data_IF_565438474737
#
_entry.id   IF_565438474737
#
_cell.length_a   1.000
_cell.length_b   1.000
_cell.length_c   1.000
_cell.angle_alpha   90.00
_cell.angle_beta   90.00
_cell.angle_gamma   90.00
#
_symmetry.space_group_name_H-M   'P 1'
#
loop_
_entity.id
_entity.type
_entity.pdbx_description
1 polymer ?
#
# COMPACT_ATOMS: atom_id res chain seq x y z
N UNK A 1 -17.95 18.23 -2.64
CA UNK A 1 -18.90 17.51 -2.03
C UNK A 1 -18.66 16.39 -2.85
N UNK A 2 -19.00 14.80 -2.37
CA UNK A 2 -18.50 13.72 -2.68
C UNK A 2 -19.81 13.05 -3.52
N UNK A 3 -19.77 12.83 -4.60
CA UNK A 3 -21.16 12.94 -5.57
C UNK A 3 -21.15 11.25 -5.72
N UNK A 4 -22.60 10.83 -6.40
CA UNK A 4 -22.68 9.28 -6.55
C UNK A 4 -21.60 8.60 -7.52
N UNK A 5 -21.25 9.43 -8.66
CA UNK A 5 -19.80 9.47 -9.84
C UNK A 5 -18.60 9.23 -9.14
N UNK A 6 -18.32 9.85 -8.32
CA UNK A 6 -17.04 9.53 -7.46
C UNK A 6 -16.64 8.53 -7.13
N UNK A 7 -18.24 7.82 -5.81
CA UNK A 7 -17.84 7.11 -5.50
C UNK A 7 -17.77 5.57 -6.16
N UNK A 8 -18.80 5.82 -7.54
CA UNK A 8 -18.52 4.31 -8.93
C UNK A 8 -17.05 4.53 -8.94
N UNK A 9 -16.82 5.81 -9.28
CA UNK A 9 -15.31 6.02 -10.06
C UNK A 9 -14.14 4.96 -8.83
N UNK A 10 -13.90 5.43 -7.95
CA UNK A 10 -13.31 5.25 -6.62
C UNK A 10 -13.45 3.42 -6.79
N UNK A 11 -14.89 2.84 -6.75
CA UNK A 11 -15.15 1.70 -6.96
C UNK A 11 -15.10 0.99 -7.63
N UNK A 12 -14.73 1.67 -9.10
CA UNK A 12 -13.88 1.02 -10.32
C UNK A 12 -12.92 0.96 -9.95
N UNK A 13 -11.87 1.96 -9.86
CA UNK A 13 -10.48 1.64 -9.64
C UNK A 13 -10.23 0.64 -8.29
N UNK A 14 -10.43 0.40 -7.47
CA UNK A 14 -10.54 -0.49 -6.34
C UNK A 14 -10.90 -1.82 -6.84
N UNK A 15 -11.94 -2.22 -7.68
CA UNK A 15 -12.36 -3.67 -8.29
C UNK A 15 -11.10 -3.95 -9.16
N UNK A 16 -10.54 -2.97 -10.13
CA UNK A 16 -9.28 -3.39 -11.20
C UNK A 16 -8.63 -3.55 -10.52
N UNK A 17 -7.74 -3.15 -8.98
CA UNK A 17 -6.82 -3.36 -8.02
C UNK A 17 -6.96 -4.57 -7.96
N UNK A 18 -8.42 -5.02 -7.13
CA UNK A 18 -8.15 -6.67 -6.88
C UNK A 18 -8.22 -7.65 -7.29
N UNK A 19 -8.58 -7.41 -8.94
CA UNK A 19 -8.62 -7.90 -10.00
C UNK A 19 -7.21 -8.40 -10.44
N UNK A 20 -6.01 -7.79 -10.12
CA UNK A 20 -4.42 -7.87 -10.35
C UNK A 20 -4.20 -8.40 -8.83
N UNK A 21 -4.63 -8.10 -7.96
CA UNK A 21 -3.89 -8.71 -6.46
C UNK A 21 -3.97 -10.31 -6.54
N UNK A 22 -3.05 -11.05 -6.46
CA UNK A 22 -3.32 -12.04 -6.68
C UNK A 22 -3.15 -12.39 -5.09
N UNK A 23 -3.05 -12.40 -4.20
CA UNK A 23 -3.48 -12.95 -2.67
C UNK A 23 -4.73 -12.30 -2.10
N UNK A 24 -4.99 -11.33 -1.77
CA UNK A 24 -5.83 -11.09 -1.25
C UNK A 24 -7.37 -11.29 -1.74
N UNK A 25 -7.72 -12.45 -1.55
CA UNK A 25 -9.06 -13.23 -1.63
C UNK A 25 -10.20 -12.77 -1.23
N UNK A 26 -9.96 -12.32 -0.15
CA UNK A 26 -11.16 -11.66 0.91
C UNK A 26 -11.35 -10.41 0.12
N UNK A 27 -10.00 -9.85 -0.20
CA UNK A 27 -11.29 -8.26 -1.24
C UNK A 27 -11.96 -8.66 -2.45
N UNK A 28 -11.55 -9.54 -2.96
CA UNK A 28 -12.16 -10.36 -4.34
C UNK A 28 -13.65 -10.52 -3.78
N UNK A 29 -13.66 -11.55 -3.03
CA UNK A 29 -15.01 -11.51 -2.22
C UNK A 29 -15.58 -10.45 -1.60
N UNK A 30 -15.42 -9.76 -1.25
CA UNK A 30 -15.95 -8.16 -0.96
C UNK A 30 -16.87 -7.80 -2.16
N UNK A 31 -16.11 -7.32 -2.90
CA UNK A 31 -16.21 -6.93 -4.29
C UNK A 31 -17.26 -7.99 -5.14
N UNK A 32 -17.39 -9.26 -5.20
CA UNK A 32 -18.54 -10.12 -5.58
C UNK A 32 -19.76 -9.99 -4.91
N UNK A 33 -19.69 -9.96 -3.30
CA UNK A 33 -20.85 -9.65 -2.00
C UNK A 33 -21.32 -7.91 -2.67
N UNK A 34 -20.53 -7.26 -2.76
CA UNK A 34 -20.93 -5.64 -3.22
C UNK A 34 -21.98 -5.83 -4.31
N UNK A 35 -21.57 -6.31 -4.85
CA UNK A 35 -22.59 -6.25 -6.96
C UNK A 35 -23.08 -6.95 -6.59
N UNK A 36 -23.23 -8.01 -6.13
CA UNK A 36 -24.38 -8.71 -5.71
C UNK A 36 -25.89 -8.62 -6.03
N UNK A 37 -26.41 -7.66 -4.64
CA UNK A 37 -27.54 -7.10 -4.52
C UNK A 37 -27.33 -5.90 -3.98
N UNK A 38 -28.30 -4.21 -4.53
CA UNK A 38 -29.10 -3.35 -4.35
C UNK A 38 -27.25 -2.79 -4.76
N UNK A 39 -26.41 -2.69 -4.96
CA UNK A 39 -25.49 -2.28 -5.51
C UNK A 39 -25.33 -0.47 -5.58
N UNK A 40 -26.55 0.57 -6.07
CA UNK A 40 -26.63 1.65 -6.16
C UNK A 40 -27.19 2.28 -4.88
N UNK A 41 -27.83 1.45 -3.87
CA UNK A 41 -28.89 1.51 -2.55
C UNK A 41 -27.15 1.93 -1.64
N UNK A 42 -26.04 0.77 -1.95
CA UNK A 42 -24.91 0.94 -1.19
C UNK A 42 -24.70 2.07 -1.27
N UNK A 43 -23.96 2.46 -2.78
CA UNK A 43 -23.55 3.80 -3.33
C UNK A 43 -24.22 5.47 -2.61
N UNK A 44 -25.46 4.96 -2.73
CA UNK A 44 -26.21 5.79 -2.12
C UNK A 44 -25.74 6.09 -0.61
N UNK A 45 -25.55 4.70 0.48
CA UNK A 45 -25.50 5.37 1.57
C UNK A 45 -24.19 5.91 1.98
N UNK A 46 -23.25 5.00 0.87
CA UNK A 46 -21.73 6.01 1.21
C UNK A 46 -21.54 7.60 0.82
N UNK A 47 -22.45 7.97 0.22
CA UNK A 47 -22.95 9.40 -0.30
C UNK A 47 -23.61 10.09 1.11
N UNK A 48 -24.86 9.51 1.10
CA UNK A 48 -25.65 10.43 2.21
C UNK A 48 -24.62 10.11 3.55
N UNK A 49 -23.31 9.51 3.60
CA UNK A 49 -22.38 9.73 4.70
C UNK A 49 -21.72 10.55 4.77
N UNK A 50 -20.89 10.78 3.63
CA UNK A 50 -20.15 12.14 3.20
C UNK A 50 -21.00 13.49 3.59
N UNK A 51 -22.49 13.42 3.30
CA UNK A 51 -23.28 14.38 3.23
C UNK A 51 -23.50 14.89 5.15
N UNK A 52 -23.38 13.43 5.93
CA UNK A 52 -23.91 13.93 6.88
C UNK A 52 -23.34 13.46 8.33
N UNK A 53 -22.09 12.85 8.01
CA UNK A 53 -21.02 11.93 9.03
C UNK A 53 -22.60 11.51 9.74
N UNK A 54 -22.85 9.93 9.25
CA UNK A 54 -24.29 9.77 10.25
C UNK A 54 -23.58 8.13 10.91
N UNK A 55 -24.27 7.64 11.93
CA UNK A 55 -23.68 6.75 13.27
C UNK A 55 -23.13 5.35 11.70
N UNK A 56 -23.21 5.41 9.95
CA UNK A 56 -22.98 3.89 9.32
C UNK A 56 -22.11 3.74 9.60
N UNK A 57 -20.59 4.53 9.48
CA UNK A 57 -19.11 4.37 9.82
C UNK A 57 -18.98 4.15 10.71
N UNK A 58 -19.26 4.26 12.36
CA UNK A 58 -19.10 3.15 13.19
C UNK A 58 -19.83 1.95 13.20
N UNK A 59 -20.62 1.49 12.23
CA UNK A 59 -21.12 -0.04 12.36
C UNK A 59 -19.70 -0.24 10.92
N UNK A 60 -19.57 0.15 10.08
CA UNK A 60 -18.70 -0.35 9.19
C UNK A 60 -17.05 -0.51 9.71
N UNK A 61 -16.62 0.56 10.96
CA UNK A 61 -15.39 0.34 11.44
C UNK A 61 -15.34 -0.90 12.22
N UNK A 62 -16.86 -0.98 12.98
CA UNK A 62 -16.89 -2.36 13.99
C UNK A 62 -16.47 -3.52 13.69
N UNK A 63 -16.63 -3.94 11.81
CA UNK A 63 -16.48 -5.27 11.55
C UNK A 63 -15.51 -5.21 10.40
N UNK A 64 -14.47 -4.40 10.80
CA UNK A 64 -12.83 -4.49 10.52
C UNK A 64 -12.34 -6.03 11.24
N UNK A 65 -12.11 -6.83 10.71
CA UNK A 65 -11.02 -7.96 11.06
C UNK A 65 -9.78 -8.41 10.27
N UNK A 66 -9.38 -9.19 11.12
CA UNK A 66 -8.02 -9.36 10.92
C UNK A 66 -7.71 -10.98 10.29
N UNK A 67 -7.71 -11.54 8.46
CA UNK A 67 -7.47 -12.70 8.71
C UNK A 67 -5.78 -13.19 8.80
N UNK A 68 -5.83 -14.22 8.91
CA UNK A 68 -4.18 -14.88 9.04
C UNK A 68 -3.43 -15.42 7.85
N UNK A 69 -2.82 -14.88 7.11
CA UNK A 69 -2.68 -15.54 5.56
C UNK A 69 -0.84 -16.30 5.93
N UNK A 70 -0.56 -16.92 5.96
CA UNK A 70 0.17 -17.60 6.16
C UNK A 70 1.73 -17.40 4.78
N UNK A 71 2.52 -17.00 5.96
CA UNK A 71 4.05 -16.40 4.75
C UNK A 71 4.82 -17.42 4.61
N UNK A 72 5.20 -18.37 6.03
CA UNK A 72 5.93 -18.95 5.45
C UNK A 72 5.26 -20.66 6.52
N UNK A 73 5.88 -21.77 5.97
CA UNK A 73 4.83 -23.27 5.87
C UNK A 73 6.47 -23.80 6.10
N UNK A 74 6.93 -24.72 7.17
CA UNK A 74 7.82 -25.50 7.33
C UNK A 74 6.90 -26.62 7.09
N UNK A 75 7.58 -27.68 6.79
CA UNK A 75 7.02 -29.61 6.94
C UNK A 75 8.40 -29.93 7.77
N UNK A 76 7.54 -30.58 8.63
CA UNK A 76 8.36 -31.37 9.53
C UNK A 76 9.26 -32.80 9.32
N UNK A 77 8.60 -32.76 7.46
CA UNK A 77 9.42 -33.98 6.85
C UNK A 77 11.06 -33.56 6.46
N UNK A 78 11.88 -33.81 6.89
CA UNK A 78 13.40 -33.91 5.72
C UNK A 78 12.91 -34.02 4.57
N UNK A 79 12.22 -33.41 3.89
CA UNK A 79 12.54 -33.33 2.41
C UNK A 79 13.76 -32.56 1.86
N UNK A 80 14.85 -33.25 1.46
CA UNK A 80 15.95 -32.45 0.96
C UNK A 80 15.05 -31.37 0.03
N UNK A 81 15.55 -30.30 0.49
CA UNK A 81 14.93 -28.75 -0.30
C UNK A 81 15.72 -28.82 -1.95
N UNK A 82 15.59 -29.67 -2.90
CA UNK A 82 16.60 -29.16 -3.92
C UNK A 82 15.53 -28.83 -4.70
N UNK A 83 14.94 -27.44 -4.63
CA UNK A 83 14.28 -26.68 -5.75
C UNK A 83 13.90 -25.47 -4.52
N UNK A 84 13.35 -25.46 -3.16
CA UNK A 84 13.36 -24.25 -2.84
C UNK A 84 11.24 -24.31 -3.24
N UNK A 85 10.82 -25.02 -3.62
CA UNK A 85 9.27 -24.92 -3.73
C UNK A 85 8.87 -26.12 -2.44
N UNK A 86 7.97 -25.43 -1.78
CA UNK A 86 7.08 -26.70 -1.03
C UNK A 86 5.82 -27.60 -1.78
N UNK A 87 5.88 -28.59 -1.79
CA UNK A 87 4.67 -29.72 -2.43
C UNK A 87 3.64 -29.96 -1.42
N UNK A 88 2.72 -29.43 -1.84
CA UNK A 88 1.54 -29.60 -0.76
C UNK A 88 0.87 -31.36 -0.79
N UNK A 89 0.58 -32.20 -0.43
CA UNK A 89 0.12 -33.54 -1.06
C UNK A 89 -1.07 -33.69 0.13
N UNK A 90 -1.58 -34.36 -0.86
CA UNK A 90 -3.34 -34.77 -0.26
C UNK A 90 -3.29 -35.63 0.87
N UNK A 91 -2.09 -36.44 0.53
CA UNK A 91 -1.41 -37.81 1.35
C UNK A 91 -0.91 -36.67 2.68
N UNK A 92 -0.99 -34.96 3.03
CA UNK A 92 -0.81 -35.05 4.64
C UNK A 92 -2.12 -34.22 5.00
N UNK A 93 -1.56 -34.34 6.66
CA UNK A 93 -2.43 -33.85 7.16
C UNK A 93 -1.83 -32.27 7.99
N UNK A 94 -3.06 -31.47 8.16
CA UNK A 94 -2.78 -30.36 9.00
C UNK A 94 -1.76 -30.09 9.81
N UNK A 95 -1.03 -31.79 10.55
CA UNK A 95 -0.56 -31.65 11.61
C UNK A 95 1.22 -31.97 10.81
N UNK A 96 1.34 -32.36 9.76
CA UNK A 96 2.62 -32.20 8.89
C UNK A 96 3.15 -30.84 8.75
N UNK A 97 2.46 -29.96 8.69
CA UNK A 97 2.65 -28.25 8.34
C UNK A 97 2.92 -27.83 9.88
N UNK A 98 4.05 -26.70 10.01
CA UNK A 98 4.00 -25.69 10.49
C UNK A 98 3.99 -24.14 9.58
N UNK A 99 3.30 -23.74 10.26
CA UNK A 99 3.28 -22.15 10.21
C UNK A 99 4.32 -21.05 10.57
N UNK A 100 5.39 -21.00 10.08
CA UNK A 100 6.21 -20.17 10.68
C UNK A 100 6.22 -18.33 10.76
N UNK A 101 5.63 -18.25 9.95
CA UNK A 101 4.99 -17.00 9.89
C UNK A 101 4.02 -16.39 8.97
N UNK A 102 3.28 -15.65 9.54
CA UNK A 102 1.71 -14.96 8.94
C UNK A 102 1.71 -13.34 8.57
N UNK A 103 0.98 -13.22 7.68
CA UNK A 103 0.58 -11.50 7.41
C UNK A 103 -0.47 -11.50 8.26
N UNK A 104 -1.01 -10.64 8.68
CA UNK A 104 -2.05 -9.81 9.06
C UNK A 104 -2.96 -9.13 8.16
N UNK A 105 -4.05 -9.44 7.47
CA UNK A 105 -4.14 -9.21 5.87
C UNK A 105 -5.66 -8.43 6.52
N UNK A 106 -6.17 -7.56 6.77
CA UNK A 106 -6.93 -6.38 6.45
C UNK A 106 -8.30 -7.12 6.12
N UNK A 107 -9.67 -7.37 6.53
CA UNK A 107 -10.80 -7.69 6.19
C UNK A 107 -11.51 -6.60 6.37
N UNK A 108 -12.38 -6.20 6.03
CA UNK A 108 -13.44 -5.20 6.32
C UNK A 108 -15.08 -5.14 4.92
N UNK A 109 -16.20 -3.78 5.40
CA UNK A 109 -17.06 -3.94 4.28
C UNK A 109 -16.13 -3.21 3.49
N UNK A 110 -16.82 -3.53 1.88
CA UNK A 110 -16.49 -2.77 1.22
C UNK A 110 -16.59 -0.82 1.11
N UNK A 111 -17.24 -0.76 1.80
CA UNK A 111 -17.49 0.49 2.27
C UNK A 111 -16.46 1.76 3.05
N UNK A 112 -15.58 0.23 3.61
CA UNK A 112 -14.39 0.85 4.29
C UNK A 112 -13.00 0.92 3.06
N UNK A 113 -13.47 0.38 2.36
CA UNK A 113 -11.95 0.09 0.81
C UNK A 113 -12.00 1.16 0.30
N UNK A 114 -13.74 1.17 0.04
CA UNK A 114 -14.02 2.92 -1.12
C UNK A 114 -13.71 3.94 0.03
N UNK A 115 -13.69 3.80 1.23
CA UNK A 115 -13.11 5.30 1.88
C UNK A 115 -11.43 5.72 1.85
N UNK A 116 -11.00 4.26 1.65
CA UNK A 116 -9.60 4.01 1.61
C UNK A 116 -9.32 4.37 0.55
N UNK A 117 -9.67 3.88 -0.50
CA UNK A 117 -9.27 4.58 -1.68
C UNK A 117 -9.59 5.86 -2.42
N UNK A 118 -10.75 6.42 -1.99
CA UNK A 118 -10.88 7.42 -1.92
C UNK A 118 -9.27 8.62 -1.45
N UNK A 119 -9.19 8.21 -0.36
CA UNK A 119 -7.83 9.27 0.94
C UNK A 119 -7.32 8.85 -0.34
N UNK A 120 -6.90 7.40 -1.29
CA UNK A 120 -5.01 7.18 -1.34
C UNK A 120 -5.80 8.30 -3.41
N UNK A 121 -7.12 8.60 -3.52
CA UNK A 121 -7.42 9.32 -4.61
C UNK A 121 -6.92 11.10 -4.38
N UNK A 122 -7.41 11.40 -3.49
CA UNK A 122 -7.22 12.85 -2.69
C UNK A 122 -6.19 12.97 -2.07
N UNK A 123 -5.76 12.42 -1.14
CA UNK A 123 -4.93 12.38 -0.04
C UNK A 123 -3.50 12.02 -0.80
N UNK A 124 -3.19 10.69 -1.31
CA UNK A 124 -2.45 10.02 -1.89
C UNK A 124 -1.46 10.31 -3.00
N UNK A 125 -3.04 10.86 -3.53
CA UNK A 125 -1.98 11.70 -4.69
C UNK A 125 -0.81 12.76 -4.42
N UNK A 126 -1.98 13.86 -3.89
CA UNK A 126 -0.66 14.92 -3.24
C UNK A 126 0.46 14.64 -2.30
N UNK A 127 0.76 13.66 -1.76
CA UNK A 127 1.67 12.66 -0.93
C UNK A 127 2.67 12.12 -2.19
N UNK A 128 2.59 11.22 -2.72
CA UNK A 128 2.96 11.06 -4.20
C UNK A 128 3.93 11.45 -5.11
N UNK A 129 3.02 13.08 -5.11
CA UNK A 129 3.83 13.94 -6.42
C UNK A 129 5.22 14.60 -5.21
N UNK A 130 5.43 14.08 -3.82
CA UNK A 130 6.49 14.61 -3.20
C UNK A 130 7.48 13.74 -3.10
N UNK A 131 7.25 12.74 -3.49
CA UNK A 131 7.92 11.17 -3.65
C UNK A 131 9.36 11.22 -5.05
N UNK A 132 10.62 11.07 -4.59
CA UNK A 132 11.71 11.20 -5.00
C UNK A 132 10.86 10.16 -6.46
N UNK A 133 11.88 10.56 -7.63
CA UNK A 133 12.16 9.83 -8.52
C UNK A 133 12.70 8.36 -8.04
N UNK A 134 13.58 8.24 -7.44
CA UNK A 134 13.93 7.04 -7.19
C UNK A 134 13.08 5.83 -6.63
N UNK A 135 12.00 6.55 -6.11
CA UNK A 135 10.55 5.52 -5.74
C UNK A 135 9.61 4.87 -6.63
N UNK A 136 10.14 4.07 -6.93
CA UNK A 136 9.29 3.02 -8.15
C UNK A 136 8.38 2.09 -7.76
N UNK A 137 8.33 1.51 -6.66
CA UNK A 137 7.14 0.98 -5.97
C UNK A 137 6.12 1.52 -5.57
N UNK A 138 4.51 1.05 -5.89
CA UNK A 138 3.15 1.53 -5.81
C UNK A 138 3.16 3.09 -6.08
N UNK A 139 3.62 3.66 -7.34
CA UNK A 139 3.60 4.75 -7.50
C UNK A 139 2.01 5.13 -7.98
N UNK A 140 0.96 6.61 -7.52
CA UNK A 140 -0.11 6.62 -8.30
C UNK A 140 -0.17 7.17 -9.74
N UNK A 141 -0.76 6.51 -10.15
CA UNK A 141 -0.96 6.54 -11.69
C UNK A 141 -1.41 8.12 -11.89
N UNK A 142 -0.41 8.56 -13.68
CA UNK A 142 -1.00 10.02 -14.23
C UNK A 142 -2.41 10.30 -13.75
N UNK A 143 -3.10 9.36 -14.31
CA UNK A 143 -4.71 9.49 -14.40
C UNK A 143 -4.91 10.21 -13.07
N UNK A 144 -5.01 8.99 -12.42
CA UNK A 144 -5.85 9.26 -10.72
C UNK A 144 -4.86 10.94 -10.63
N UNK A 145 -3.66 11.58 -10.28
CA UNK A 145 -2.93 12.49 -10.18
C UNK A 145 -4.28 13.51 -10.74
N UNK A 146 -4.06 13.74 -12.36
CA UNK A 146 -4.66 14.39 -12.81
C UNK A 146 -6.36 14.22 -12.36
N UNK A 147 -6.96 13.74 -12.10
CA UNK A 147 -8.14 13.64 -11.54
C UNK A 147 -8.34 14.32 -10.17
N UNK A 148 -7.50 13.85 -9.18
CA UNK A 148 -7.63 14.75 -7.83
C UNK A 148 -6.75 16.17 -7.68
N UNK A 149 -6.82 16.74 -9.16
CA UNK A 149 -6.23 18.45 -8.91
C UNK A 149 -7.35 18.78 -10.41
N UNK A 150 -7.93 18.29 -10.89
CA UNK A 150 -9.16 18.52 -11.50
C UNK A 150 -10.81 19.14 -11.27
N UNK A 151 -11.03 18.07 -10.45
CA UNK A 151 -11.93 18.44 -9.20
C UNK A 151 -13.10 18.47 -10.20
N UNK A 152 -13.45 17.88 -11.24
CA UNK A 152 -14.38 17.92 -12.41
C UNK A 152 -15.24 16.76 -12.14
N UNK A 153 -16.54 16.86 -11.30
CA UNK A 153 -17.58 15.99 -10.76
C UNK A 153 -18.33 15.44 -12.13
N UNK A 154 -18.40 16.27 -13.42
CA UNK A 154 -18.35 15.43 -14.53
C UNK A 154 -18.09 14.67 -15.15
N UNK A 155 -16.07 14.27 -14.47
CA UNK A 155 -15.47 13.42 -15.43
C UNK A 155 -15.50 12.50 -14.79
N UNK A 156 -15.42 11.34 -15.59
CA UNK A 156 -15.74 10.04 -14.72
C UNK A 156 -14.07 9.72 -14.49
N UNK A 157 -13.79 9.05 -13.58
CA UNK A 157 -12.59 8.63 -13.46
C UNK A 157 -11.97 7.54 -14.74
N UNK A 158 -11.52 8.04 -15.62
CA UNK A 158 -10.90 7.21 -16.77
C UNK A 158 -9.79 6.06 -16.62
N UNK A 159 -9.07 6.40 -15.20
CA UNK A 159 -8.14 5.52 -14.90
C UNK A 159 -8.75 4.10 -14.52
N UNK A 160 -8.66 2.87 -14.57
CA UNK A 160 -8.64 1.48 -14.34
C UNK A 160 -8.27 0.88 -12.78
N UNK A 161 -6.51 1.69 -13.03
CA UNK A 161 -5.60 1.02 -12.02
C UNK A 161 -5.56 2.89 -11.31
N UNK A 162 -5.14 2.43 -9.67
CA UNK A 162 -4.41 3.73 -8.64
C UNK A 162 -3.31 3.28 -8.75
N UNK A 163 -2.51 2.96 -8.97
CA UNK A 163 -1.15 2.46 -8.96
C UNK A 163 -0.45 2.52 -10.68
N UNK A 164 0.81 2.73 -11.23
CA UNK A 164 1.17 2.92 -12.61
C UNK A 164 1.52 1.39 -12.64
N UNK A 165 2.02 0.48 -13.50
CA UNK A 165 1.62 -0.84 -13.72
C UNK A 165 2.92 -1.62 -12.77
N UNK A 166 2.51 -2.16 -12.12
CA UNK A 166 3.90 -3.24 -11.52
C UNK A 166 5.01 -3.49 -12.26
N UNK A 167 4.65 -4.20 -13.21
CA UNK A 167 6.10 -4.32 -13.89
C UNK A 167 7.11 -3.87 -14.67
N UNK A 168 6.73 -2.90 -15.31
CA UNK A 168 6.96 -1.39 -15.67
C UNK A 168 8.20 -1.07 -14.90
N UNK A 169 7.88 -0.90 -13.60
CA UNK A 169 8.10 -0.04 -12.52
C UNK A 169 9.35 -0.76 -11.86
N UNK A 170 9.17 -2.06 -11.89
CA UNK A 170 9.83 -3.11 -11.53
C UNK A 170 10.76 -3.04 -11.96
N UNK A 171 10.64 -3.07 -13.76
CA UNK A 171 11.99 -3.35 -14.27
C UNK A 171 12.76 -2.39 -14.64
N UNK A 172 12.05 -1.20 -14.29
CA UNK A 172 12.89 0.00 -14.17
C UNK A 172 13.51 0.14 -13.16
N UNK A 173 13.55 0.14 -11.98
CA UNK A 173 14.06 -0.15 -10.95
C UNK A 173 15.64 -1.26 -11.13
N UNK A 174 14.73 -2.60 -11.40
CA UNK A 174 16.26 -3.46 -11.30
C UNK A 174 17.11 -3.21 -12.59
N UNK A 175 16.74 -2.81 -13.96
CA UNK A 175 17.49 -2.52 -14.79
C UNK A 175 18.11 -0.86 -14.93
N UNK A 176 17.56 -0.78 -14.02
CA UNK A 176 18.26 0.63 -13.84
C UNK A 176 19.64 0.96 -12.84
N UNK A 177 19.45 0.33 -12.02
CA UNK A 177 20.27 -0.48 -11.17
C UNK A 177 21.87 -1.12 -12.05
N UNK A 178 21.13 -2.68 -12.46
CA UNK A 178 22.03 -2.86 -13.62
C UNK A 178 22.90 -2.09 -14.48
N UNK A 179 22.04 -1.29 -15.22
CA UNK A 179 22.45 -0.04 -16.27
C UNK A 179 23.59 0.73 -16.13
N UNK A 180 23.63 1.20 -14.52
CA UNK A 180 24.55 2.10 -13.99
C UNK A 180 25.65 1.38 -13.63
N UNK A 181 25.78 -0.15 -13.11
CA UNK A 181 26.83 -0.87 -12.37
C UNK A 181 27.54 -0.61 -14.07
N UNK A 182 26.58 -1.39 -14.89
CA UNK A 182 27.78 -1.56 -16.38
C UNK A 182 28.14 -0.35 -16.70
N UNK A 183 27.63 0.65 -16.40
CA UNK A 183 27.66 1.97 -17.01
C UNK A 183 29.54 2.69 -16.47
N UNK A 184 29.32 2.26 -15.22
CA UNK A 184 30.25 3.13 -14.64
C UNK A 184 31.84 2.03 -14.38
N UNK A 185 31.38 0.19 -15.02
CA UNK A 185 32.53 -0.25 -14.69
C UNK A 185 33.23 -0.19 -16.31
N UNK A 186 32.54 0.19 -17.75
CA UNK A 186 32.43 -0.04 -18.57
C UNK A 186 32.89 1.57 -19.06
N UNK A 187 32.82 2.49 -18.67
CA UNK A 187 33.23 4.30 -18.80
C UNK A 187 34.28 4.61 -18.01
N UNK A 188 33.93 4.47 -16.31
CA UNK A 188 34.59 5.01 -15.61
C UNK A 188 36.04 4.03 -15.01
N UNK A 189 35.82 2.45 -15.64
CA UNK A 189 36.66 2.27 -15.38
C UNK A 189 36.81 1.83 -13.59
N UNK A 190 35.75 1.84 -13.04
CA UNK A 190 35.82 1.76 -11.72
C UNK A 190 35.47 0.73 -11.48
N UNK A 191 35.93 -0.24 -10.21
CA UNK A 191 35.04 -1.23 -9.16
C UNK A 191 33.82 -1.04 -8.84
N UNK A 192 33.04 -1.69 -8.85
CA UNK A 192 31.44 -1.21 -7.90
C UNK A 192 31.03 -2.36 -7.35
N UNK A 193 30.14 -2.16 -6.12
CA UNK A 193 29.26 -2.87 -5.04
C UNK A 193 27.84 -2.28 -5.72
N UNK A 194 27.12 -3.67 -5.63
CA UNK A 194 25.72 -3.70 -5.87
C UNK A 194 25.15 -4.08 -4.69
N UNK A 195 24.37 -3.50 -3.71
CA UNK A 195 24.13 -3.85 -2.38
C UNK A 195 22.32 -3.50 -2.73
N UNK A 196 21.98 -4.49 -2.80
CA UNK A 196 20.51 -4.82 -2.26
C UNK A 196 19.96 -5.37 -0.81
N UNK A 197 18.58 -4.17 -0.41
CA UNK A 197 18.35 -4.53 0.95
C UNK A 197 16.92 -5.00 0.61
N UNK A 198 16.44 -5.65 1.85
CA UNK A 198 15.14 -5.58 2.52
C UNK A 198 14.68 -5.24 3.45
N UNK A 199 13.40 -4.35 4.08
CA UNK A 199 13.43 -4.26 5.57
C UNK A 199 12.58 -5.18 5.99
N UNK A 200 12.93 -5.82 6.50
CA UNK A 200 12.37 -7.36 7.45
C UNK A 200 11.30 -6.90 8.48
N UNK A 201 9.54 -7.10 8.05
CA UNK A 201 8.76 -6.69 8.51
C UNK A 201 8.04 -5.14 8.65
N UNK A 202 8.59 -4.49 7.68
CA UNK A 202 8.16 -3.39 7.22
C UNK A 202 7.18 -2.70 7.50
N UNK A 203 5.74 -3.10 7.18
CA UNK A 203 4.06 -2.72 7.13
C UNK A 203 3.84 -2.74 8.80
N UNK A 204 4.69 -3.73 9.96
CA UNK A 204 4.47 -3.86 11.13
C UNK A 204 4.99 -2.85 12.03
N UNK A 205 6.31 -1.79 10.99
CA UNK A 205 7.31 -1.30 11.99
C UNK A 205 6.96 0.05 12.00
N UNK A 206 5.74 0.46 10.63
CA UNK A 206 5.78 1.86 10.45
C UNK A 206 4.72 2.39 11.50
N UNK A 207 5.14 3.39 11.64
CA UNK A 207 4.63 4.77 13.01
C UNK A 207 3.78 5.68 11.53
N UNK A 208 2.31 6.16 11.78
CA UNK A 208 2.08 7.21 10.76
C UNK A 208 1.81 8.14 11.57
N UNK A 209 2.45 9.19 11.16
CA UNK A 209 1.89 10.47 12.02
C UNK A 209 0.71 11.49 10.87
N UNK A 210 -0.39 10.99 11.07
CA UNK A 210 -1.49 11.44 10.74
C UNK A 210 -1.95 13.04 10.95
N UNK A 211 -1.04 13.82 11.94
CA UNK A 211 -1.32 15.05 12.64
C UNK A 211 -0.30 15.90 11.44
N UNK A 212 0.88 15.00 10.85
CA UNK A 212 1.78 15.62 10.12
C UNK A 212 1.13 15.34 8.79
N UNK A 213 0.25 14.54 8.47
CA UNK A 213 -0.52 14.51 7.11
C UNK A 213 -1.52 15.59 7.35
N UNK A 214 -1.98 15.73 7.94
CA UNK A 214 -3.01 17.04 8.08
C UNK A 214 -2.48 18.63 7.81
N UNK A 215 -1.48 18.78 8.21
CA UNK A 215 -0.79 20.08 8.34
C UNK A 215 -0.61 19.89 6.65
N UNK A 216 0.39 18.73 6.02
CA UNK A 216 0.66 19.15 4.81
C UNK A 216 -0.74 19.01 3.45
N UNK A 217 -2.02 19.13 4.12
CA UNK A 217 -3.21 19.04 3.49
C UNK A 217 -3.72 20.45 3.57
N UNK A 218 -3.47 21.31 4.91
CA UNK A 218 -3.30 22.20 5.00
C UNK A 218 -2.81 23.62 4.05
N UNK A 219 -1.34 23.27 3.73
CA UNK A 219 -0.58 23.30 2.89
C UNK A 219 -0.15 23.54 1.72
N UNK A 220 -0.51 22.03 1.09
CA UNK A 220 -0.60 21.73 -0.19
C UNK A 220 -2.22 21.37 -1.42
N UNK A 221 -3.29 21.33 -0.36
CA UNK A 221 -4.11 20.95 -0.92
C UNK A 221 -5.24 21.84 -1.66
N UNK A 222 -5.75 21.81 -2.59
CA UNK A 222 -6.42 22.85 -3.66
C UNK A 222 -7.66 23.31 -2.50
N UNK A 223 -8.20 24.22 -2.07
CA UNK A 223 -9.00 24.85 -1.32
C UNK A 223 -10.55 23.44 -1.97
N UNK A 224 -11.12 23.56 -3.27
CA UNK A 224 -11.86 23.21 -3.11
C UNK A 224 -12.07 21.42 -2.28
N UNK A 225 -11.18 20.95 -2.35
CA UNK A 225 -11.35 19.55 -1.43
C UNK A 225 -10.44 19.16 -0.45
N UNK A 226 -9.45 20.37 0.44
CA UNK A 226 -9.09 20.48 1.40
C UNK A 226 -9.91 19.86 2.42
N UNK A 227 -10.89 20.66 2.63
CA UNK A 227 -12.08 19.63 3.72
C UNK A 227 -12.14 18.56 3.43
N UNK A 228 -12.48 17.95 2.50
CA UNK A 228 -12.67 16.37 2.20
C UNK A 228 -11.57 15.37 2.19
N UNK A 229 -10.58 16.29 2.39
CA UNK A 229 -9.15 15.03 2.60
C UNK A 229 -8.62 15.48 3.62
N UNK A 230 -9.14 16.44 4.71
CA UNK A 230 -8.90 16.62 5.99
C UNK A 230 -9.84 15.77 6.67
N UNK A 231 -11.41 15.18 6.71
CA UNK A 231 -12.24 14.22 6.57
C UNK A 231 -11.61 13.19 6.20
N UNK A 232 -11.47 12.40 5.09
CA UNK A 232 -10.62 11.39 4.42
C UNK A 232 -9.63 10.88 5.70
N UNK A 233 -8.42 11.53 6.02
CA UNK A 233 -7.27 11.52 6.87
C UNK A 233 -7.89 11.06 8.33
N UNK A 234 -8.66 11.57 8.94
CA UNK A 234 -9.49 11.31 9.68
C UNK A 234 -10.27 9.96 9.94
N UNK A 235 -10.76 9.50 9.02
CA UNK A 235 -11.27 8.38 8.87
C UNK A 235 -10.42 7.24 8.72
N UNK A 236 -9.26 7.82 7.68
CA UNK A 236 -8.51 6.54 7.64
C UNK A 236 -7.51 6.17 8.85
N UNK A 237 -7.48 7.48 9.97
CA UNK A 237 -6.40 7.03 10.97
C UNK A 237 -7.59 6.25 12.21
N UNK A 238 -8.77 6.36 12.45
CA UNK A 238 -9.61 5.71 12.89
C UNK A 238 -9.77 4.20 12.10
N UNK A 239 -9.55 3.93 11.49
CA UNK A 239 -9.41 2.65 10.47
C UNK A 239 -8.22 1.70 10.92
N UNK A 240 -7.07 2.77 10.95
CA UNK A 240 -5.81 2.71 11.24
C UNK A 240 -5.97 2.14 12.75
N UNK A 241 -5.93 2.65 13.50
CA UNK A 241 -6.48 2.29 15.03
C UNK A 241 -6.88 0.75 15.27
N UNK A 242 -8.03 1.12 14.59
CA UNK A 242 -9.24 -0.55 14.38
C UNK A 242 -7.83 -1.41 14.46
N UNK A 243 -7.16 -1.82 13.25
CA UNK A 243 -6.52 -2.58 12.67
C UNK A 243 -5.69 -2.60 13.73
N UNK A 244 -4.58 -1.94 13.92
CA UNK A 244 -3.44 -2.20 14.91
C UNK A 244 -4.67 -2.54 16.41
N UNK A 245 -5.43 -2.43 16.38
CA UNK A 245 -6.17 -3.04 17.97
C UNK A 245 -6.58 -4.39 17.71
N UNK A 246 -6.84 -5.01 16.67
CA UNK A 246 -6.66 -6.33 16.34
C UNK A 246 -5.99 -7.26 16.27
N UNK A 247 -4.79 -6.11 15.84
CA UNK A 247 -3.27 -7.27 15.35
C UNK A 247 -2.27 -7.36 16.44
N UNK A 248 -2.55 -6.01 17.67
CA UNK A 248 -1.90 -5.95 18.86
C UNK A 248 -1.53 -7.47 19.73
N UNK A 249 -2.72 -8.25 19.71
CA UNK A 249 -2.34 -9.55 20.69
C UNK A 249 -1.71 -10.28 19.77
N UNK A 250 -1.27 -10.38 18.84
CA UNK A 250 -0.36 -11.15 18.23
C UNK A 250 0.90 -10.39 18.07
N UNK A 251 1.49 -9.28 18.25
CA UNK A 251 2.32 -8.48 17.84
C UNK A 251 3.23 -8.54 19.01
N UNK A 252 2.68 -7.89 20.31
CA UNK A 252 2.77 -7.34 21.29
C UNK A 252 3.84 -8.98 22.20
N UNK A 253 3.35 -10.35 21.84
CA UNK A 253 3.99 -11.39 22.08
C UNK A 253 5.51 -11.23 21.67
N UNK A 254 5.60 -10.28 20.55
CA UNK A 254 6.95 -10.79 19.55
C UNK A 254 7.57 -9.81 19.65
N UNK A 255 7.21 -8.41 19.84
CA UNK A 255 7.30 -7.40 19.66
C UNK A 255 7.03 -6.11 20.29
N UNK A 256 6.92 -6.46 22.17
CA UNK A 256 6.35 -5.37 22.69
C UNK A 256 6.44 -3.62 22.29
N UNK A 257 7.47 -3.30 21.49
CA UNK A 257 7.69 -1.96 21.28
C UNK A 257 6.24 -1.33 19.95
N UNK A 258 6.29 -2.55 19.12
CA UNK A 258 5.28 -2.40 17.98
C UNK A 258 3.33 -2.12 18.18
N UNK A 259 3.22 -2.02 19.68
CA UNK A 259 1.80 -1.61 19.79
C UNK A 259 1.30 0.02 19.28
N UNK A 260 1.87 0.26 19.06
CA UNK A 260 1.59 1.91 18.30
C UNK A 260 1.84 1.87 17.09
N UNK A 261 2.40 0.70 16.45
CA UNK A 261 3.22 0.66 15.07
C UNK A 261 2.11 -0.25 14.28
N UNK A 262 2.29 -0.40 12.96
CA UNK A 262 1.88 -1.07 11.52
C UNK A 262 0.45 -0.70 11.03
N UNK A 263 0.49 -0.60 9.46
CA UNK A 263 -0.73 -0.23 8.86
C UNK A 263 -0.72 -1.76 7.91
N UNK A 264 -2.64 -1.51 8.04
CA UNK A 264 -2.82 -2.61 7.17
C UNK A 264 -2.63 -2.70 6.28
N UNK A 265 -2.07 -4.32 6.16
CA UNK A 265 -1.91 -4.88 4.63
C UNK A 265 -3.32 -5.48 4.09
N UNK A 266 -3.42 -4.68 2.89
CA UNK A 266 -4.90 -5.04 1.97
C UNK A 266 -5.36 -3.46 1.80
N UNK A 267 -4.93 -2.87 2.51
CA UNK A 267 -5.61 -1.05 2.00
C UNK A 267 -4.77 -0.71 0.49
N UNK A 268 -5.49 0.19 -0.06
CA UNK A 268 -4.60 1.01 -0.68
C UNK A 268 -3.82 2.14 -0.56
N UNK A 269 -3.85 2.71 0.83
CA UNK A 269 -3.44 3.61 1.21
C UNK A 269 -2.54 3.26 2.01
N UNK A 270 -1.98 2.12 2.45
CA UNK A 270 -1.16 1.41 3.26
C UNK A 270 0.57 1.51 2.49
N UNK A 271 -0.04 0.90 0.87
CA UNK A 271 1.21 1.10 0.03
C UNK A 271 2.01 2.61 -0.23
N UNK A 272 1.09 3.50 -0.42
CA UNK A 272 1.34 5.15 -0.14
C UNK A 272 2.10 6.01 0.80
N UNK A 273 1.52 5.45 2.59
CA UNK A 273 1.56 5.62 3.46
C UNK A 273 3.34 4.80 3.79
N UNK A 274 3.55 3.80 3.06
CA UNK A 274 4.60 3.26 3.12
C UNK A 274 6.19 3.74 2.36
N UNK A 275 5.72 4.65 1.39
CA UNK A 275 6.63 5.01 0.56
C UNK A 275 6.80 6.56 1.40
N UNK A 276 5.66 7.40 1.54
CA UNK A 276 5.73 8.15 2.58
C UNK A 276 6.66 8.60 3.85
N UNK A 277 6.70 7.28 4.27
CA UNK A 277 7.61 6.79 5.72
C UNK A 277 8.91 6.87 5.69
N UNK A 278 9.49 6.26 4.44
CA UNK A 278 10.69 6.31 3.95
C UNK A 278 10.83 7.77 2.98
N UNK A 279 9.97 8.85 3.09
CA UNK A 279 10.43 9.98 1.69
C UNK A 279 11.70 10.59 2.68
N UNK A 280 11.84 10.75 3.95
CA UNK A 280 13.15 11.33 4.54
C UNK A 280 14.45 10.55 4.35
N UNK A 281 14.13 8.90 4.65
CA UNK A 281 15.34 8.20 4.47
C UNK A 281 16.17 8.58 2.63
N UNK A 282 15.09 8.37 2.01
CA UNK A 282 15.25 8.59 0.36
C UNK A 282 16.26 9.68 0.45
N UNK A 283 15.76 11.00 0.49
CA UNK A 283 16.41 12.23 0.56
C UNK A 283 17.93 12.33 1.66
N UNK A 284 18.02 11.48 2.23
CA UNK A 284 19.16 11.47 3.24
C UNK A 284 19.85 10.65 2.74
N UNK A 285 19.60 9.81 2.18
CA UNK A 285 20.63 8.46 1.23
C UNK A 285 21.08 9.21 -0.01
N UNK A 286 20.18 10.11 -0.54
CA UNK A 286 20.91 11.07 -1.88
C UNK A 286 21.67 11.98 -1.65
N UNK A 287 21.49 12.88 -0.39
CA UNK A 287 22.47 13.78 0.17
C UNK A 287 23.34 13.21 0.95
N UNK A 288 23.60 12.24 1.42
CA UNK A 288 24.88 11.63 2.72
C UNK A 288 25.66 10.49 1.90
N UNK A 289 24.93 9.83 1.09
CA UNK A 289 25.69 9.25 0.68
C UNK A 289 25.93 9.21 -1.12
N UNK A 290 25.26 9.79 -1.20
CA UNK A 290 25.55 10.11 -2.88
C UNK A 290 25.60 9.15 -3.87
N UNK A 291 25.17 7.51 -3.62
CA UNK A 291 25.79 6.49 -4.48
C UNK A 291 25.43 6.91 -5.96
N UNK A 292 25.75 6.06 -7.27
CA UNK A 292 25.97 6.09 -8.47
C UNK A 292 24.30 5.74 -8.46
N UNK A 293 23.52 5.19 -8.21
CA UNK A 293 22.57 4.77 -8.02
C UNK A 293 21.85 4.10 -7.14
N UNK A 294 20.43 4.73 -7.34
CA UNK A 294 19.66 4.63 -5.72
C UNK A 294 17.88 4.65 -6.25
N UNK A 295 18.14 3.05 -5.86
CA UNK A 295 16.56 3.30 -6.25
C UNK A 295 15.73 2.16 -5.31
N UNK A 296 14.43 2.57 -5.11
CA UNK A 296 13.43 1.82 -4.15
C UNK A 296 12.55 1.13 -4.69
N UNK A 297 12.31 -0.25 -4.28
CA UNK A 297 10.54 -0.45 -4.44
C UNK A 297 9.74 -0.58 -3.09
N UNK A 298 9.15 -0.26 -2.59
CA UNK A 298 8.68 -0.22 -1.08
C UNK A 298 9.64 -0.42 -0.53
N UNK A 299 10.10 -1.99 0.04
CA UNK A 299 10.44 -2.26 1.01
C UNK A 299 12.37 -2.95 0.17
N UNK A 300 12.05 -2.97 -0.74
CA UNK A 300 13.17 -3.35 -1.36
C UNK A 300 14.26 -2.12 -1.96
N UNK A 301 15.38 -1.86 -1.74
CA UNK A 301 16.44 -1.33 -1.90
C UNK A 301 17.44 -1.67 -2.42
N UNK A 302 18.15 -0.47 -3.68
CA UNK A 302 19.11 -1.35 -4.72
C UNK A 302 20.07 -0.02 -4.32
N UNK A 303 21.27 -0.18 -3.97
CA UNK A 303 22.38 0.76 -4.10
C UNK A 303 23.32 0.32 -5.51
N UNK A 304 24.19 1.18 -6.33
CA UNK A 304 25.46 0.85 -6.70
C UNK A 304 26.42 1.99 -6.40
N UNK A 305 27.43 1.45 -6.12
CA UNK A 305 28.58 2.36 -4.99
C UNK A 305 29.33 1.88 -5.70
N UNK A 306 30.62 2.89 -6.56
CA UNK A 306 31.74 2.90 -7.00
C UNK A 306 32.57 3.13 -6.02
N UNK A 307 34.06 2.28 -6.34
CA UNK A 307 35.39 2.74 -5.61
C UNK A 307 36.30 3.06 -6.41
N UNK A 308 37.12 4.24 -5.74
CA UNK A 308 38.55 4.68 -6.54
C UNK A 308 39.21 3.44 -6.27
N UNK A 309 39.71 3.04 -7.47
CA UNK A 309 41.08 1.92 -7.63
C UNK A 309 42.43 2.58 -6.73
#
# INVERSE_FOLDING_TARGET
MITKNIVISAYNCLKSYAYYENFNFFLKAEVARFESTKFLSKVKRIVEFFESDNTDFRKWLDKIDVELLPKKIDSHLDFEQRSGALFLSNNKTADDYKVCAVNYLITAPMEIYIIDTLWSIFVGSMLDDNFSESVYGNRISKSIKKYSKENDDSKKIKAKNIFERYIDNYNRWRDGGINKAIEVIEKDRNDVAILSLDLKGFYYNIYVDFDAIDALIEEHQLEEIKELSLFLNKKLKLMHEKYRNKISPFIEETHPESASKGIPIGFTSSAILANWYLANFDRDIKSKINPSYYGRYVDDILFVCFFFA
#
